data_IF_506052917129
#
_entry.id   IF_506052917129
#
_cell.length_a   1.000
_cell.length_b   1.000
_cell.length_c   1.000
_cell.angle_alpha   90.00
_cell.angle_beta   90.00
_cell.angle_gamma   90.00
#
_symmetry.space_group_name_H-M   'P 1'
#
loop_
_entity.id
_entity.type
_entity.pdbx_description
1 polymer ?
#
# COMPACT_ATOMS: atom_id res chain seq x y z
N UNK A 1 8.74 3.43 -12.20
CA UNK A 1 9.55 3.63 -11.00
C UNK A 1 9.58 2.19 -10.31
N UNK A 2 10.64 1.51 -9.46
CA UNK A 2 10.53 0.44 -8.84
C UNK A 2 9.52 0.11 -8.26
N UNK A 3 8.46 -0.67 -7.89
CA UNK A 3 7.61 -0.75 -6.73
C UNK A 3 8.14 -1.64 -6.00
N UNK A 4 8.94 -1.07 -5.12
CA UNK A 4 10.19 -2.02 -4.25
C UNK A 4 9.01 -2.41 -2.97
N UNK A 5 8.14 -2.17 -2.98
CA UNK A 5 7.13 -3.22 -1.89
C UNK A 5 5.88 -3.69 -2.79
N UNK A 6 6.11 -5.23 -2.81
CA UNK A 6 5.03 -5.81 -2.81
C UNK A 6 3.58 -5.69 -1.86
N UNK A 7 2.20 -5.68 -2.07
CA UNK A 7 1.39 -5.18 -1.21
C UNK A 7 1.83 -5.75 -0.06
N UNK A 8 2.15 -7.26 -0.14
CA UNK A 8 2.24 -8.28 0.78
C UNK A 8 2.90 -7.50 1.97
N UNK A 9 4.08 -7.12 1.50
CA UNK A 9 5.31 -6.51 2.37
C UNK A 9 4.84 -5.46 2.90
N UNK A 10 3.90 -4.64 2.14
CA UNK A 10 3.42 -3.50 3.32
C UNK A 10 2.68 -3.99 4.63
N UNK A 11 2.14 -4.89 4.84
CA UNK A 11 1.05 -5.30 5.86
C UNK A 11 2.39 -5.35 6.85
N UNK A 12 3.38 -6.24 6.90
CA UNK A 12 4.53 -6.95 7.65
C UNK A 12 5.65 -5.55 7.84
N UNK A 13 5.92 -4.77 7.44
CA UNK A 13 6.37 -3.47 7.29
C UNK A 13 5.49 -2.71 8.26
N UNK A 14 4.54 -2.31 7.82
CA UNK A 14 3.14 -1.61 9.26
C UNK A 14 3.37 -1.92 10.26
N UNK A 15 3.26 -3.21 10.46
CA UNK A 15 3.29 -4.06 11.52
C UNK A 15 4.85 -3.77 12.67
N UNK A 16 5.91 -3.80 11.96
CA UNK A 16 7.07 -3.74 12.08
C UNK A 16 7.18 -1.95 12.93
N UNK A 17 6.52 -0.86 12.20
CA UNK A 17 6.64 0.07 12.26
C UNK A 17 6.07 0.70 13.36
N UNK A 18 4.79 0.18 13.44
CA UNK A 18 4.11 -0.09 14.81
C UNK A 18 4.37 -0.57 16.22
N UNK A 19 4.80 -1.83 15.95
CA UNK A 19 5.81 -2.45 17.21
C UNK A 19 6.92 -1.24 17.60
N UNK A 20 8.41 -0.57 16.21
CA UNK A 20 9.10 0.29 16.91
C UNK A 20 8.31 1.31 17.53
N UNK A 21 7.90 2.31 16.82
CA UNK A 21 7.08 3.18 17.55
C UNK A 21 6.29 3.28 18.94
N UNK A 22 5.80 2.34 18.73
CA UNK A 22 4.58 1.91 20.30
C UNK A 22 5.62 1.96 21.53
N UNK A 23 6.88 1.08 20.81
CA UNK A 23 7.61 0.42 22.23
C UNK A 23 8.85 1.48 22.50
N UNK A 24 8.98 2.43 21.57
CA UNK A 24 9.93 3.61 21.66
C UNK A 24 9.42 4.67 22.27
N UNK A 25 7.81 4.81 22.67
CA UNK A 25 7.07 5.93 23.18
C UNK A 25 6.59 5.24 24.06
N UNK A 26 6.15 4.41 24.46
CA UNK A 26 6.18 3.71 25.84
C UNK A 26 7.32 3.77 26.52
N UNK A 27 8.55 3.27 25.83
CA UNK A 27 10.04 3.47 27.24
C UNK A 27 9.99 4.87 27.32
N UNK A 28 9.99 6.21 26.49
CA UNK A 28 10.37 7.58 26.61
C UNK A 28 9.22 8.35 27.43
N UNK A 29 7.84 7.91 27.45
CA UNK A 29 6.82 8.91 28.10
C UNK A 29 6.09 7.52 28.93
N UNK A 30 4.90 7.46 28.57
CA UNK A 30 3.81 6.88 29.24
C UNK A 30 2.92 5.83 28.16
N UNK A 31 2.38 5.00 29.10
CA UNK A 31 1.48 3.96 28.25
C UNK A 31 0.59 4.58 27.35
N UNK A 32 -0.19 5.48 27.80
CA UNK A 32 -1.48 6.55 27.58
C UNK A 32 -0.93 7.09 26.01
N UNK A 33 0.14 7.75 26.60
CA UNK A 33 0.64 8.40 25.15
C UNK A 33 1.00 7.27 23.98
N UNK A 34 1.67 6.27 24.36
CA UNK A 34 2.26 5.14 23.39
C UNK A 34 0.66 4.52 22.46
N UNK A 35 0.06 4.89 23.50
CA UNK A 35 -1.68 4.43 22.57
C UNK A 35 -1.65 5.25 21.35
N UNK A 36 -1.90 6.90 21.97
CA UNK A 36 -2.25 7.81 20.76
C UNK A 36 -1.05 7.53 19.66
N UNK A 37 0.57 7.52 19.86
CA UNK A 37 0.75 7.45 18.73
C UNK A 37 1.00 6.01 18.16
N UNK A 38 0.43 5.13 18.39
CA UNK A 38 0.22 3.86 17.62
C UNK A 38 -1.32 4.08 16.87
N UNK A 39 -2.13 4.35 17.29
CA UNK A 39 -3.51 5.36 16.58
C UNK A 39 -3.12 6.18 15.71
N UNK A 40 -2.60 7.23 15.56
CA UNK A 40 -1.85 8.38 14.50
C UNK A 40 -1.21 7.83 13.67
N UNK A 41 -0.12 6.59 13.89
CA UNK A 41 0.46 6.14 12.87
C UNK A 41 0.03 4.90 12.11
N UNK A 42 -0.98 4.17 12.86
CA UNK A 42 -2.50 3.23 11.78
C UNK A 42 -2.96 4.58 10.95
N UNK A 43 -3.61 5.67 11.43
CA UNK A 43 -4.17 6.35 10.54
C UNK A 43 -3.06 6.53 8.91
N UNK A 44 -1.89 7.02 9.12
CA UNK A 44 -1.37 7.49 8.05
C UNK A 44 -1.29 5.87 6.88
N UNK A 45 -0.32 5.14 8.28
CA UNK A 45 -0.59 3.76 7.23
C UNK A 45 -1.77 3.47 6.63
N UNK A 46 -2.88 3.36 6.90
CA UNK A 46 -4.55 3.64 6.11
C UNK A 46 -4.52 4.42 5.21
N UNK A 47 -3.92 5.89 5.11
CA UNK A 47 -4.17 6.63 4.14
C UNK A 47 -3.13 6.05 3.38
N UNK A 48 -1.98 5.84 3.62
CA UNK A 48 -0.66 5.16 2.65
C UNK A 48 -1.06 4.13 1.89
N UNK A 49 -1.64 3.11 2.22
CA UNK A 49 -2.09 2.06 2.07
C UNK A 49 -3.14 2.26 0.82
N UNK A 50 -4.05 3.06 1.19
CA UNK A 50 -5.03 3.33 0.20
C UNK A 50 -4.78 3.99 -0.89
N UNK A 51 -3.92 4.66 -0.62
CA UNK A 51 -3.14 5.98 -1.92
C UNK A 51 -2.15 4.99 -2.73
N UNK A 52 -1.85 4.10 -1.86
CA UNK A 52 -0.26 2.97 -2.59
C UNK A 52 -1.25 1.89 -3.74
N UNK A 53 -2.81 1.74 -2.77
CA UNK A 53 -3.30 0.81 -3.78
C UNK A 53 -3.63 0.95 -5.05
N UNK A 54 -2.63 0.18 -6.44
CA UNK A 54 -2.96 0.41 -7.69
C UNK A 54 -4.38 -0.04 -7.70
N UNK A 55 -5.42 0.81 -8.31
CA UNK A 55 -6.79 0.48 -8.59
C UNK A 55 -6.49 -0.57 -10.00
N UNK A 56 -7.04 -1.99 -9.57
CA UNK A 56 -6.61 -2.69 -10.43
C UNK A 56 -7.89 -2.12 -11.88
N UNK A 57 -6.68 -1.85 -12.58
CA UNK A 57 -6.65 -1.33 -14.12
C UNK A 57 -7.14 -2.36 -14.80
N UNK A 58 -8.55 -3.13 -14.55
CA UNK A 58 -9.12 -4.06 -15.24
C UNK A 58 -10.16 -2.80 -16.61
N UNK A 59 -9.02 -3.36 -17.65
CA UNK A 59 -9.60 -3.00 -19.00
C UNK A 59 -11.01 -3.28 -19.30
N UNK A 60 -11.73 -2.49 -18.94
CA UNK A 60 -13.61 -3.52 -19.17
C UNK A 60 -13.66 -2.75 -21.21
N UNK A 61 -12.73 -2.06 -21.28
CA UNK A 61 -13.04 -1.80 -22.74
C UNK A 61 -11.74 -1.87 -23.76
N UNK A 62 -12.32 -2.71 -24.89
CA UNK A 62 -11.14 -2.60 -26.31
C UNK A 62 -10.44 -1.55 -26.59
N UNK A 63 -11.17 -0.24 -26.24
CA UNK A 63 -10.70 1.06 -26.63
C UNK A 63 -9.78 1.39 -25.68
N UNK A 64 -9.92 1.20 -24.23
CA UNK A 64 -8.73 1.53 -23.05
C UNK A 64 -7.66 0.38 -23.35
N UNK A 65 -7.82 -0.34 -23.82
CA UNK A 65 -6.56 -1.13 -24.50
C UNK A 65 -6.27 -0.76 -25.11
N UNK A 66 -6.25 -1.08 -26.41
CA UNK A 66 -5.60 0.11 -27.80
C UNK A 66 -5.49 1.39 -27.06
N UNK A 67 -5.83 2.51 -26.57
CA UNK A 67 -5.16 3.38 -26.31
C UNK A 67 -4.18 3.37 -25.72
N UNK A 68 -4.08 2.30 -24.80
CA UNK A 68 -2.20 2.53 -23.85
C UNK A 68 -1.58 1.33 -24.48
N UNK A 69 -1.82 0.52 -25.34
CA UNK A 69 -0.78 -0.20 -26.41
C UNK A 69 -0.01 0.73 -26.97
N UNK A 70 -0.64 1.79 -27.54
CA UNK A 70 -0.53 2.87 -28.16
C UNK A 70 0.69 4.52 -27.31
N UNK A 71 0.65 3.97 -26.07
CA UNK A 71 1.56 4.78 -25.00
C UNK A 71 2.96 4.53 -25.40
N UNK A 72 3.52 3.46 -25.86
CA UNK A 72 4.45 3.00 -26.16
C UNK A 72 5.85 2.83 -24.80
N UNK A 73 4.71 2.68 -24.34
CA UNK A 73 5.31 2.32 -22.45
C UNK A 73 5.53 0.63 -22.38
N UNK A 74 6.37 0.06 -22.08
CA UNK A 74 6.25 -1.57 -21.27
C UNK A 74 5.15 -1.87 -20.62
N UNK A 75 4.12 -2.65 -21.07
CA UNK A 75 2.59 -3.10 -20.50
C UNK A 75 2.66 -4.52 -20.05
N UNK A 76 2.48 -4.87 -19.09
CA UNK A 76 2.09 -6.57 -18.38
C UNK A 76 0.90 -6.58 -18.52
N UNK A 77 0.39 -7.67 -19.02
CA UNK A 77 -0.87 -7.76 -19.71
C UNK A 77 -1.23 -9.13 -19.08
N UNK A 78 -2.17 -9.47 -17.87
CA UNK A 78 -2.87 -10.53 -16.94
C UNK A 78 -4.23 -10.66 -17.78
N UNK A 79 -3.89 -12.03 -18.23
CA UNK A 79 -5.08 -12.96 -18.96
C UNK A 79 -5.64 -13.28 -17.54
N UNK A 80 -7.05 -13.46 -16.99
CA UNK A 80 -7.19 -13.75 -15.80
C UNK A 80 -8.86 -14.13 -16.05
N UNK A 81 -9.25 -15.47 -15.91
CA UNK A 81 -10.78 -16.02 -15.84
C UNK A 81 -11.07 -16.57 -14.11
N UNK A 82 -12.16 -16.37 -13.74
CA UNK A 82 -12.50 -16.88 -12.94
C UNK A 82 -13.57 -18.15 -13.42
N UNK A 83 -13.42 -18.52 -14.21
CA UNK A 83 -13.76 -20.09 -14.75
C UNK A 83 -12.59 -20.98 -15.01
#
# INVERSE_FOLDING_TARGET
>A
MPILINQYSFIVVSVAVLVIFGTIIWRAFNPISAICAILVVLIILIVTFISLRQQDNSFLNIDEFNHVLESGQPLLIEFYSDY
#
